data_IF_101343548070
#
_entry.id   IF_101343548070
#
_cell.length_a   1.000
_cell.length_b   1.000
_cell.length_c   1.000
_cell.angle_alpha   90.00
_cell.angle_beta   90.00
_cell.angle_gamma   90.00
#
_symmetry.space_group_name_H-M   'P 1'
#
loop_
_entity.id
_entity.type
_entity.pdbx_description
1 polymer ?
#
# COMPACT_ATOMS: atom_id res chain seq x y z
N UNK A 1 -4.24 -4.43 -2.68
CA UNK A 1 -3.97 -3.63 -1.18
C UNK A 1 -4.58 -2.18 -1.28
N UNK A 2 -4.84 -1.62 -0.32
CA UNK A 2 -5.80 -0.10 -0.84
C UNK A 2 -4.57 1.05 -0.01
N UNK A 3 -4.27 1.73 -0.11
CA UNK A 3 -3.38 2.78 0.76
C UNK A 3 -4.12 4.16 0.35
N UNK A 4 -3.97 5.05 1.52
CA UNK A 4 -4.10 6.54 2.14
C UNK A 4 -3.48 6.93 2.16
N UNK A 5 -3.08 7.92 1.55
CA UNK A 5 -2.13 9.19 1.51
C UNK A 5 -3.01 11.04 2.11
N UNK A 6 -1.85 11.58 2.62
CA UNK A 6 -2.22 12.67 3.30
C UNK A 6 -1.66 13.83 1.72
N UNK A 7 -1.86 14.68 2.07
CA UNK A 7 -1.61 16.02 0.67
C UNK A 7 -0.20 15.73 0.14
N UNK A 8 0.75 15.29 1.09
CA UNK A 8 2.67 15.20 0.91
C UNK A 8 2.86 14.56 0.64
N UNK A 9 1.85 13.36 0.43
CA UNK A 9 1.98 11.88 -0.20
C UNK A 9 2.70 11.07 0.91
N UNK A 10 2.21 11.23 2.28
CA UNK A 10 2.54 10.47 3.45
C UNK A 10 1.39 9.67 3.43
N UNK A 11 1.86 7.99 3.72
CA UNK A 11 0.82 7.06 3.90
C UNK A 11 0.14 7.46 5.59
N UNK A 12 -0.91 7.54 4.97
CA UNK A 12 -1.78 7.59 6.52
C UNK A 12 -2.40 5.99 6.64
N UNK A 13 -2.80 5.52 5.61
CA UNK A 13 -3.92 3.88 5.83
C UNK A 13 -3.17 3.33 5.01
N UNK A 14 -3.01 1.93 5.48
CA UNK A 14 -2.81 0.62 4.46
C UNK A 14 -3.54 -0.27 4.81
N UNK A 15 -4.79 -0.67 3.86
CA UNK A 15 -5.90 -2.00 3.80
C UNK A 15 -5.36 -3.15 3.01
N UNK A 16 -5.42 -4.40 3.49
CA UNK A 16 -5.23 -5.82 2.53
C UNK A 16 -6.89 -5.72 2.06
N UNK A 17 -7.00 -5.65 1.01
CA UNK A 17 -8.27 -5.73 0.25
C UNK A 17 -8.15 -7.64 -0.36
N UNK A 18 -7.33 -8.04 -0.65
CA UNK A 18 -6.89 -9.66 -1.08
C UNK A 18 -5.23 -9.67 -0.27
N UNK A 19 -5.76 -10.93 0.12
CA UNK A 19 -4.27 -11.33 0.26
C UNK A 19 -3.72 -12.47 -0.56
N UNK A 20 -2.22 -12.71 -0.69
CA UNK A 20 -1.86 -13.67 -1.42
C UNK A 20 -1.85 -14.58 -0.91
N UNK A 21 -1.40 -16.13 -1.65
CA UNK A 21 -1.22 -17.34 -1.05
C UNK A 21 -0.52 -17.75 0.23
N UNK A 22 0.60 -16.50 0.57
CA UNK A 22 1.44 -16.13 1.81
C UNK A 22 1.24 -15.06 2.42
N UNK A 23 0.63 -15.27 4.18
CA UNK A 23 0.21 -14.53 4.59
C UNK A 23 1.31 -13.74 5.23
N UNK A 24 2.88 -14.30 4.99
CA UNK A 24 3.92 -13.98 5.69
C UNK A 24 4.32 -12.43 5.16
N UNK A 25 4.38 -13.00 3.71
CA UNK A 25 4.65 -11.43 2.39
C UNK A 25 3.84 -10.55 2.58
N UNK A 26 2.22 -10.84 2.63
CA UNK A 26 1.46 -9.96 2.71
C UNK A 26 1.71 -9.07 4.02
N UNK A 27 2.02 -9.93 5.06
CA UNK A 27 2.50 -8.85 6.52
C UNK A 27 3.86 -7.66 6.06
N UNK A 28 4.69 -8.87 5.61
CA UNK A 28 5.87 -7.78 5.39
C UNK A 28 5.61 -6.89 4.35
N UNK A 29 5.19 -6.50 3.36
CA UNK A 29 4.70 -6.04 2.30
C UNK A 29 3.48 -4.39 3.00
N UNK A 30 2.88 -5.04 3.70
CA UNK A 30 1.69 -4.04 4.36
C UNK A 30 3.20 -3.51 5.27
N UNK A 31 3.71 -3.59 6.01
CA UNK A 31 4.73 -3.30 6.71
C UNK A 31 5.71 -2.35 5.85
N UNK A 32 6.02 -2.46 5.06
CA UNK A 32 7.22 -1.75 3.68
C UNK A 32 5.96 -0.44 2.93
N UNK A 33 4.49 -0.64 2.89
CA UNK A 33 3.86 0.02 2.46
C UNK A 33 3.83 1.29 3.15
N UNK A 34 3.62 1.35 4.48
CA UNK A 34 3.55 2.42 5.25
C UNK A 34 4.71 3.13 5.07
N UNK A 35 5.96 3.03 4.57
CA UNK A 35 7.32 3.90 4.86
C UNK A 35 7.35 4.42 3.02
N UNK A 36 5.86 4.17 2.09
CA UNK A 36 5.66 4.47 0.97
C UNK A 36 5.58 5.87 0.80
N UNK A 37 6.10 6.82 -0.41
CA UNK A 37 5.84 8.42 -0.43
C UNK A 37 4.72 8.26 -2.11
N UNK A 38 3.65 8.30 -1.86
CA UNK A 38 2.83 8.81 -3.12
C UNK A 38 3.10 10.14 -3.51
N UNK A 39 3.10 10.01 -4.88
CA UNK A 39 3.22 12.02 -5.84
C UNK A 39 2.44 13.22 -4.99
N UNK A 40 2.46 14.18 -4.23
CA UNK A 40 1.68 15.08 -3.48
C UNK A 40 0.42 15.65 -4.31
N UNK A 41 -1.00 15.41 -3.72
CA UNK A 41 -1.73 15.95 -4.34
C UNK A 41 -2.86 17.25 -3.53
N UNK A 42 -2.91 17.92 -4.18
CA UNK A 42 -3.89 18.82 -3.54
C UNK A 42 -4.84 18.42 -2.43
N UNK A 43 -5.65 17.20 -2.34
CA UNK A 43 -6.70 16.85 -1.71
C UNK A 43 -5.95 15.03 -1.14
N UNK A 44 -4.72 15.36 -1.09
CA UNK A 44 -4.30 13.64 -1.15
C UNK A 44 -4.98 12.66 -1.87
N UNK A 45 -4.96 11.19 -1.45
CA UNK A 45 -5.15 10.25 -2.41
C UNK A 45 -5.83 8.90 -0.95
N UNK A 46 -6.79 8.59 -1.39
CA UNK A 46 -7.86 7.65 -0.79
C UNK A 46 -8.52 6.75 -1.76
N UNK A 47 -8.15 5.24 -1.07
CA UNK A 47 -8.25 3.83 -1.87
C UNK A 47 -7.95 3.56 -2.81
N UNK A 48 -6.01 4.40 -2.87
CA UNK A 48 -5.44 3.87 -4.12
C UNK A 48 -5.08 2.65 -3.88
N UNK A 49 -5.79 1.41 -5.21
CA UNK A 49 -5.20 0.29 -5.33
C UNK A 49 -4.21 -0.01 -5.85
N UNK A 50 -3.11 -0.69 -4.74
CA UNK A 50 -2.22 -1.43 -5.44
C UNK A 50 -2.31 -2.95 -5.48
N UNK A 51 -1.41 -3.51 -6.12
CA UNK A 51 -1.59 -4.88 -6.91
C UNK A 51 -0.40 -5.10 -6.88
N UNK A 52 -0.05 -6.58 -5.94
CA UNK A 52 1.47 -6.38 -5.54
C UNK A 52 1.66 -8.03 -6.55
N UNK A 53 2.27 -8.43 -7.06
CA UNK A 53 2.19 -9.80 -8.11
C UNK A 53 4.04 -10.31 -7.12
N UNK A 54 3.96 -11.55 -6.57
CA UNK A 54 4.72 -11.79 -6.45
C UNK A 54 5.50 -13.19 -7.11
N UNK A 55 6.73 -12.67 -8.38
CA UNK A 55 7.25 -14.13 -8.46
C UNK A 55 8.06 -14.38 -7.73
N UNK A 56 7.87 -15.95 -7.35
CA UNK A 56 9.64 -16.64 -6.84
C UNK A 56 9.83 -17.11 -8.04
N UNK A 57 11.37 -17.08 -8.15
CA UNK A 57 12.03 -17.46 -9.12
C UNK A 57 12.78 -18.91 -7.60
#
# INVERSE_FOLDING_TARGET
>A
MSVNADIRGNITNVQLISGSVNSRLDKRHLKMARNWKLKPSSNGRRGVTIITQYQLQ
#
